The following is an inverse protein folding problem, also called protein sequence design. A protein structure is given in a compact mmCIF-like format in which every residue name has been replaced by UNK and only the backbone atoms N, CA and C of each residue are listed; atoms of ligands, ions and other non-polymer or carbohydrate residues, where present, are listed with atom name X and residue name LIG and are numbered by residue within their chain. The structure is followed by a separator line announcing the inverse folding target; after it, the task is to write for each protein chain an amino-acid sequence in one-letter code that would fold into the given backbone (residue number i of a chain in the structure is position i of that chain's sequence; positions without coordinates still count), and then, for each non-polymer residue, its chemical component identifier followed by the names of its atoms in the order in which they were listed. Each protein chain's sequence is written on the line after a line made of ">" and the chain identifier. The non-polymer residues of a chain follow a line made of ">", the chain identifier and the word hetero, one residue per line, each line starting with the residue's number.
data_IF_253964475831
#
_entry.id   IF_253964475831
#
_cell.length_a   1.000
_cell.length_b   1.000
_cell.length_c   1.000
_cell.angle_alpha   90.00
_cell.angle_beta   90.00
_cell.angle_gamma   90.00
#
_symmetry.space_group_name_H-M   'P 1'
#
loop_
_entity.id
_entity.type
_entity.pdbx_description
1 polymer ?
#
# COMPACT_ATOMS: atom_id res chain seq x y z
N UNK A 1 21.25 -8.87 14.78
CA UNK A 1 21.29 -8.33 13.12
C UNK A 1 19.68 -8.17 12.99
N UNK A 2 19.41 -6.80 12.83
CA UNK A 2 18.23 -6.61 12.81
C UNK A 2 17.22 -6.87 11.55
N UNK A 3 16.24 -7.85 11.62
CA UNK A 3 14.97 -8.40 11.35
C UNK A 3 14.47 -7.46 10.61
N UNK A 4 14.34 -6.03 9.99
CA UNK A 4 13.79 -5.41 9.01
C UNK A 4 12.89 -6.26 7.96
N UNK A 5 11.88 -6.82 8.52
CA UNK A 5 11.23 -7.24 8.13
C UNK A 5 10.05 -5.83 7.47
N UNK A 6 11.19 -5.39 6.07
CA UNK A 6 10.44 -4.72 5.23
C UNK A 6 9.46 -5.76 4.46
N UNK A 7 8.09 -5.17 4.75
CA UNK A 7 7.52 -5.87 3.87
C UNK A 7 7.39 -5.83 2.33
N UNK A 8 7.85 -7.08 1.68
CA UNK A 8 8.60 -7.60 0.78
C UNK A 8 8.04 -6.63 -0.34
N UNK A 9 9.20 -6.16 -0.79
CA UNK A 9 8.98 -5.12 -2.06
C UNK A 9 8.07 -4.48 -2.28
N UNK A 10 7.27 -3.62 -2.08
CA UNK A 10 6.29 -2.68 -2.06
C UNK A 10 6.55 -2.46 -3.46
N UNK A 11 5.20 -2.37 -4.19
CA UNK A 11 5.01 -2.11 -5.77
C UNK A 11 6.04 -0.76 -6.20
N UNK A 12 6.30 -0.49 -7.38
CA UNK A 12 6.96 0.57 -7.86
C UNK A 12 5.99 2.28 -7.75
N UNK A 13 4.74 1.48 -8.08
CA UNK A 13 3.65 2.44 -8.47
C UNK A 13 2.93 3.17 -6.77
N UNK A 14 2.58 1.75 -5.91
CA UNK A 14 2.70 2.53 -5.23
C UNK A 14 3.88 3.77 -4.23
N UNK A 15 5.16 3.15 -4.23
CA UNK A 15 5.93 4.12 -3.58
C UNK A 15 5.79 5.66 -4.40
N UNK A 16 6.25 5.45 -5.48
CA UNK A 16 6.16 6.62 -6.52
C UNK A 16 4.36 7.39 -5.45
N UNK A 17 3.54 6.60 -6.49
CA UNK A 17 2.09 7.69 -5.59
C UNK A 17 2.47 7.98 -3.66
N UNK A 18 2.49 7.07 -3.27
CA UNK A 18 2.96 7.76 -1.67
C UNK A 18 4.09 8.66 -1.54
N UNK A 19 5.43 8.83 -2.59
CA UNK A 19 6.09 9.87 -2.47
C UNK A 19 6.16 11.11 -2.53
N UNK A 20 4.22 11.01 -3.86
CA UNK A 20 3.99 12.44 -4.05
C UNK A 20 3.02 13.18 -2.97
N UNK A 21 2.15 11.80 -2.02
CA UNK A 21 1.27 12.47 -1.18
C UNK A 21 1.94 12.12 0.61
N UNK A 22 2.24 12.93 1.11
CA UNK A 22 2.75 13.02 2.20
C UNK A 22 1.50 12.47 3.61
N UNK A 23 0.31 13.15 2.65
CA UNK A 23 -0.74 12.51 4.21
C UNK A 23 -1.02 11.07 3.82
N UNK A 24 -1.03 10.45 2.94
CA UNK A 24 -0.76 8.86 2.57
C UNK A 24 0.12 8.25 2.77
N UNK A 25 1.26 8.78 2.75
CA UNK A 25 2.67 8.41 3.01
C UNK A 25 2.64 8.28 4.69
N UNK A 26 2.35 9.14 5.69
CA UNK A 26 2.37 9.49 6.66
C UNK A 26 1.35 8.44 7.31
N UNK A 27 -0.09 7.94 6.74
CA UNK A 27 -0.77 6.95 7.23
C UNK A 27 -0.19 5.29 7.18
N UNK A 28 -0.03 5.39 5.65
CA UNK A 28 0.55 4.26 5.52
C UNK A 28 1.77 4.14 6.24
N UNK A 29 2.97 5.01 6.54
CA UNK A 29 4.29 4.67 7.50
C UNK A 29 3.44 4.15 9.05
N UNK A 30 2.21 4.52 9.40
CA UNK A 30 1.80 4.47 10.67
C UNK A 30 1.07 3.36 10.91
N UNK A 31 0.73 2.56 9.43
CA UNK A 31 0.49 1.07 9.77
C UNK A 31 1.21 0.08 10.28
N UNK A 32 0.95 -0.78 10.77
CA UNK A 32 1.08 -1.99 11.20
C UNK A 32 1.70 -3.09 10.07
N UNK A 33 2.45 -3.91 10.50
CA UNK A 33 3.47 -4.51 9.26
C UNK A 33 2.69 -5.62 8.24
N UNK A 34 1.68 -5.90 9.25
CA UNK A 34 0.01 -6.89 8.89
C UNK A 34 -0.47 -6.56 7.89
N UNK A 35 -0.87 -4.69 8.41
CA UNK A 35 -2.11 -4.14 7.41
C UNK A 35 -1.15 -3.62 6.38
N UNK A 36 0.20 -3.42 5.99
CA UNK A 36 0.80 -3.07 5.39
C UNK A 36 1.25 -4.17 4.16
N UNK A 37 1.12 -5.57 4.59
CA UNK A 37 0.82 -7.00 3.76
C UNK A 37 0.23 -6.80 3.39
N UNK A 38 -1.26 -6.81 3.74
CA UNK A 38 -2.58 -6.94 3.32
C UNK A 38 -2.33 -6.09 2.00
N UNK A 39 -1.91 -4.82 1.98
CA UNK A 39 -2.18 -3.86 0.89
C UNK A 39 -1.29 -4.07 0.05
N UNK A 40 0.00 -4.51 0.27
CA UNK A 40 0.79 -5.55 -0.82
C UNK A 40 0.29 -6.59 -1.82
N UNK A 41 -0.25 -7.24 -0.71
CA UNK A 41 -0.98 -8.67 -1.46
C UNK A 41 -2.51 -8.22 -2.40
N UNK A 42 -2.89 -7.15 -1.89
CA UNK A 42 -4.10 -6.93 -2.30
C UNK A 42 -3.66 -6.26 -3.89
N UNK A 43 -2.59 -5.47 -3.82
CA UNK A 43 -2.15 -4.82 -4.97
C UNK A 43 -1.49 -5.87 -6.34
N UNK A 44 -0.72 -6.75 -5.46
CA UNK A 44 0.07 -8.28 -6.01
C UNK A 44 -1.67 -8.97 -6.55
N UNK A 45 -2.12 -8.97 -6.16
CA UNK A 45 -3.16 -10.56 -6.03
C UNK A 45 -3.91 -10.69 -7.25
N UNK A 46 -2.91 -11.88 -7.61
CA UNK A 46 -3.15 -12.58 -9.48
C UNK A 46 -4.75 -13.21 -9.32
N UNK A 47 -5.12 -12.04 -10.71
CA UNK A 47 -6.36 -12.78 -10.91
C UNK A 47 -8.18 -11.66 -10.49
N UNK A 48 -7.82 -10.89 -9.73
CA UNK A 48 -8.65 -9.80 -9.47
C UNK A 48 -9.25 -8.92 -11.06
N UNK A 49 -10.52 -8.43 -11.32
CA UNK A 49 -10.53 -8.39 -12.90
C UNK A 49 -10.33 -6.54 -12.59
N UNK A 50 -9.90 -6.11 -12.08
CA UNK A 50 -9.16 -4.48 -11.42
C UNK A 50 -7.62 -4.62 -12.07
N UNK A 51 -7.08 -3.43 -12.61
CA UNK A 51 -5.84 -3.50 -13.19
C UNK A 51 -5.01 -3.36 -11.94
N UNK A 52 -3.67 -3.69 -11.90
CA UNK A 52 -2.99 -3.63 -10.51
C UNK A 52 -2.89 -1.89 -10.49
N UNK A 53 -3.02 -1.04 -11.47
CA UNK A 53 -2.92 0.23 -11.30
C UNK A 53 -4.40 1.13 -10.67
N UNK A 54 -5.70 0.40 -11.06
CA UNK A 54 -6.43 0.65 -10.44
C UNK A 54 -6.79 0.30 -8.90
N UNK A 55 -6.45 -0.63 -8.31
CA UNK A 55 -5.64 -1.26 -6.89
C UNK A 55 -4.72 -0.14 -6.16
N UNK A 56 -4.07 0.27 -7.08
CA UNK A 56 -3.11 1.33 -5.97
C UNK A 56 -3.78 2.67 -6.12
N UNK A 57 -4.59 3.00 -7.35
CA UNK A 57 -5.44 4.12 -6.86
C UNK A 57 -6.56 4.01 -5.51
N UNK A 58 -7.28 2.94 -5.49
CA UNK A 58 -8.00 2.25 -4.77
C UNK A 58 -7.48 2.62 -3.04
N UNK A 59 -5.65 1.85 -3.05
CA UNK A 59 -5.81 1.94 -1.78
C UNK A 59 -4.55 3.47 -1.64
N UNK A 60 -4.61 4.24 -2.55
CA UNK A 60 -3.88 5.41 -2.22
C UNK A 60 -4.98 6.78 -1.68
N UNK A 61 -6.49 6.54 -2.11
CA UNK A 61 -7.12 7.23 -1.92
C UNK A 61 -8.28 6.41 -0.65
N UNK A 62 -7.92 5.23 -0.54
CA UNK A 62 -7.95 4.94 1.40
C UNK A 62 -6.72 5.87 2.13
N UNK A 63 -5.92 5.90 2.15
CA UNK A 63 -4.64 5.78 3.08
C UNK A 63 -5.05 7.64 2.90
N UNK A 64 -5.01 8.47 1.94
CA UNK A 64 -5.20 9.73 1.78
C UNK A 64 -6.37 10.15 2.80
N UNK A 65 -7.66 9.59 2.68
CA UNK A 65 -8.74 9.56 3.38
C UNK A 65 -8.92 9.18 4.65
N UNK A 66 -8.07 7.99 5.21
CA UNK A 66 -7.40 7.61 6.13
C UNK A 66 -8.38 6.95 6.38
N UNK A 67 -8.66 6.03 5.26
CA UNK A 67 -10.34 4.95 5.62
C UNK A 67 -9.66 3.41 5.27
N UNK A 68 -10.75 2.71 5.97
CA UNK A 68 -9.68 1.50 6.43
C UNK A 68 -10.05 0.56 4.71
N UNK A 69 -9.41 0.15 4.31
CA UNK A 69 -9.05 -1.22 3.25
C UNK A 69 -9.83 -2.09 3.25
N UNK A 70 -10.10 -2.52 4.88
CA UNK A 70 -10.60 -3.91 5.19
C UNK A 70 -11.43 -4.01 6.09
#
# INVERSE_FOLDING_TARGET
>A
MDDYNEPEDLPLGLMMQLGTNMNAMNTFANLSISEKEEIINYIKGDGMEDDVKERIEKVMNALENNQSLF
#
